data_IF_178322824065
#
_entry.id   IF_178322824065
#
_cell.length_a   1.000
_cell.length_b   1.000
_cell.length_c   1.000
_cell.angle_alpha   90.00
_cell.angle_beta   90.00
_cell.angle_gamma   90.00
#
_symmetry.space_group_name_H-M   'P 1'
#
loop_
_entity.id
_entity.type
_entity.pdbx_description
1 polymer ?
#
# COMPACT_ATOMS: atom_id res chain seq x y z
N UNK A 1 -9.70 -23.51 16.63
CA UNK A 1 -11.48 -23.31 15.82
C UNK A 1 -11.53 -21.79 15.49
N UNK A 2 -12.52 -22.09 14.06
CA UNK A 2 -13.09 -20.46 13.88
C UNK A 2 -14.42 -20.99 13.74
N UNK A 3 -15.07 -19.48 14.10
CA UNK A 3 -16.42 -19.64 13.66
C UNK A 3 -16.79 -18.94 12.60
N UNK A 4 -17.71 -19.29 11.92
CA UNK A 4 -18.30 -18.87 10.43
C UNK A 4 -19.64 -17.65 10.45
N UNK A 5 -19.70 -16.47 10.31
CA UNK A 5 -20.74 -15.63 10.09
C UNK A 5 -21.89 -15.87 9.02
N UNK A 6 -22.64 -15.96 8.99
CA UNK A 6 -23.71 -16.22 7.87
C UNK A 6 -23.76 -14.83 7.20
N UNK A 7 -23.87 -14.91 6.02
CA UNK A 7 -23.21 -13.74 4.97
C UNK A 7 -24.85 -12.74 5.07
N UNK A 8 -26.25 -13.15 5.34
CA UNK A 8 -26.99 -12.30 5.72
C UNK A 8 -26.92 -11.14 6.87
N UNK A 9 -26.22 -11.37 7.64
CA UNK A 9 -25.54 -10.65 8.69
C UNK A 9 -24.87 -9.75 8.90
N UNK A 10 -23.85 -9.76 7.83
CA UNK A 10 -22.68 -8.69 6.94
C UNK A 10 -23.63 -7.29 6.71
N UNK A 11 -23.16 -6.21 6.55
CA UNK A 11 -23.10 -5.20 6.34
C UNK A 11 -22.88 -4.87 5.11
N UNK A 12 -23.79 -4.35 4.01
CA UNK A 12 -24.39 -3.97 3.01
C UNK A 12 -22.41 -3.97 1.89
N UNK A 13 -22.05 -3.01 2.77
CA UNK A 13 -20.20 -2.94 2.45
C UNK A 13 -19.36 -4.26 2.17
N UNK A 14 -20.03 -5.49 3.11
CA UNK A 14 -19.08 -6.56 2.94
C UNK A 14 -19.93 -7.45 2.16
N UNK A 15 -21.23 -7.14 1.26
CA UNK A 15 -21.71 -8.00 0.44
C UNK A 15 -21.02 -8.31 -1.33
N UNK A 16 -20.48 -8.98 -1.64
CA UNK A 16 -20.09 -9.35 -3.16
C UNK A 16 -20.78 -9.49 -4.30
N UNK A 17 -21.97 -9.17 -3.55
CA UNK A 17 -23.33 -9.65 -5.42
C UNK A 17 -22.28 -8.93 -6.60
N UNK A 18 -22.84 -9.28 -7.57
CA UNK A 18 -22.43 -8.79 -8.80
C UNK A 18 -21.13 -8.25 -8.59
N UNK A 19 -19.87 -8.30 -7.85
CA UNK A 19 -18.58 -8.47 -7.68
C UNK A 19 -17.69 -9.55 -8.53
N UNK A 20 -16.68 -9.14 -9.43
CA UNK A 20 -15.56 -9.84 -9.65
C UNK A 20 -14.35 -10.44 -9.27
N UNK A 21 -14.52 -11.69 -9.51
CA UNK A 21 -12.72 -12.07 -8.46
C UNK A 21 -11.75 -11.59 -10.19
N UNK A 22 -10.37 -10.58 -9.87
CA UNK A 22 -9.45 -10.74 -11.14
C UNK A 22 -8.62 -10.39 -10.59
N UNK A 23 -7.34 -10.83 -11.70
CA UNK A 23 -6.31 -9.88 -11.24
C UNK A 23 -5.64 -8.51 -11.94
N UNK A 24 -5.32 -7.58 -11.05
CA UNK A 24 -5.37 -6.79 -11.55
C UNK A 24 -4.11 -6.10 -12.32
N UNK A 25 -3.32 -7.00 -12.52
CA UNK A 25 -2.57 -6.52 -13.32
C UNK A 25 -2.54 -6.77 -14.37
N UNK A 26 -4.03 -7.71 -14.82
CA UNK A 26 -4.53 -8.26 -16.41
C UNK A 26 -5.40 -7.19 -16.57
N UNK A 27 -6.06 -6.47 -15.98
CA UNK A 27 -7.04 -5.61 -16.14
C UNK A 27 -6.03 -4.37 -16.13
N UNK A 28 -4.93 -3.47 -15.70
CA UNK A 28 -4.27 -2.29 -16.09
C UNK A 28 -3.08 -2.89 -17.28
N UNK A 29 -2.89 -4.08 -17.64
CA UNK A 29 -2.38 -4.77 -19.11
C UNK A 29 -3.49 -3.81 -20.05
N UNK A 30 -4.71 -4.67 -20.02
CA UNK A 30 -5.20 -4.51 -20.60
C UNK A 30 -6.03 -3.00 -21.15
N UNK A 31 -5.93 -2.41 -20.09
CA UNK A 31 -6.56 -0.91 -19.63
C UNK A 31 -5.66 -0.01 -20.68
N UNK A 32 -4.27 -0.42 -20.24
CA UNK A 32 -3.31 0.09 -21.26
C UNK A 32 -3.28 -0.26 -22.58
N UNK A 33 -3.95 -1.16 -23.50
CA UNK A 33 -3.85 -1.62 -24.72
C UNK A 33 -4.96 -0.80 -25.28
N UNK A 34 -6.19 -0.26 -24.38
CA UNK A 34 -7.46 0.45 -24.93
C UNK A 34 -6.69 2.01 -25.05
N UNK A 35 -5.89 2.37 -23.79
CA UNK A 35 -5.67 4.18 -23.92
C UNK A 35 -4.41 4.07 -24.82
N UNK A 36 -3.54 2.94 -25.61
CA UNK A 36 -3.09 3.18 -26.83
C UNK A 36 -4.04 3.64 -28.29
N UNK A 37 -4.39 2.91 -28.30
CA UNK A 37 -5.44 2.57 -29.33
C UNK A 37 -6.33 3.95 -29.54
N UNK A 38 -6.50 4.19 -27.93
CA UNK A 38 -6.87 6.09 -28.37
C UNK A 38 -5.85 7.38 -28.47
N UNK A 39 -5.12 6.71 -28.72
CA UNK A 39 -3.28 7.61 -28.71
C UNK A 39 -2.89 7.70 -27.77
N UNK A 40 -3.42 7.28 -26.34
CA UNK A 40 -2.42 7.70 -25.39
C UNK A 40 -0.81 7.25 -25.40
N UNK A 41 0.26 7.96 -25.29
CA UNK A 41 1.33 7.63 -25.46
C UNK A 41 2.07 7.03 -24.19
N UNK A 42 2.54 5.38 -23.68
CA UNK A 42 2.51 4.92 -22.48
C UNK A 42 4.03 4.87 -22.65
N UNK A 43 4.49 5.37 -22.01
CA UNK A 43 6.63 5.21 -21.39
C UNK A 43 6.28 3.73 -20.35
N UNK A 44 6.42 2.81 -20.38
CA UNK A 44 6.69 2.10 -19.50
C UNK A 44 8.37 1.68 -19.10
N UNK A 45 8.62 2.01 -17.69
CA UNK A 45 10.17 1.74 -17.48
C UNK A 45 10.14 2.81 -17.09
N UNK A 46 9.93 4.36 -17.41
CA UNK A 46 10.56 5.16 -16.94
C UNK A 46 9.75 6.00 -15.59
N UNK A 47 10.86 6.25 -14.72
CA UNK A 47 10.08 6.77 -13.10
C UNK A 47 10.14 8.26 -13.50
N UNK A 48 8.87 8.47 -12.59
CA UNK A 48 9.45 9.88 -12.65
C UNK A 48 9.68 10.35 -11.18
N UNK A 49 10.99 11.09 -11.24
CA UNK A 49 11.83 11.46 -10.04
C UNK A 49 11.59 12.56 -9.47
N UNK A 50 11.25 13.64 -10.14
CA UNK A 50 11.69 14.80 -9.94
C UNK A 50 10.34 15.84 -10.58
N UNK A 51 9.66 16.18 -9.87
CA UNK A 51 8.67 17.43 -9.43
C UNK A 51 8.72 18.68 -10.41
N UNK A 52 8.67 18.94 -11.37
CA UNK A 52 8.90 20.47 -12.23
C UNK A 52 8.29 21.90 -12.17
N UNK A 53 8.43 22.72 -11.27
CA UNK A 53 7.48 23.87 -10.80
C UNK A 53 8.24 24.74 -12.12
N UNK A 54 6.93 25.82 -12.24
CA UNK A 54 6.93 27.07 -12.67
C UNK A 54 7.87 27.95 -11.79
N UNK A 55 8.06 29.71 -12.30
CA UNK A 55 8.46 30.47 -11.09
C UNK A 55 7.21 31.04 -10.45
N UNK A 56 6.22 31.07 -11.05
CA UNK A 56 4.84 31.25 -9.58
C UNK A 56 4.70 30.15 -9.03
N UNK A 57 5.73 28.81 -8.86
CA UNK A 57 5.13 27.98 -8.14
C UNK A 57 4.26 27.40 -8.64
N UNK A 58 3.57 27.14 -9.66
CA UNK A 58 2.69 25.91 -10.00
C UNK A 58 3.46 24.70 -10.42
N UNK A 59 2.30 23.65 -10.09
CA UNK A 59 3.41 22.44 -11.36
C UNK A 59 3.29 22.92 -12.81
N UNK A 60 4.72 22.09 -13.12
CA UNK A 60 4.91 22.08 -14.87
C UNK A 60 5.08 20.88 -15.49
N UNK A 61 5.20 20.28 -14.98
CA UNK A 61 5.61 18.71 -15.12
C UNK A 61 6.61 17.79 -14.48
N UNK A 62 6.86 16.72 -14.68
CA UNK A 62 7.79 15.69 -14.09
C UNK A 62 9.12 15.85 -14.88
N UNK A 63 9.96 15.21 -14.41
CA UNK A 63 11.40 14.48 -14.41
C UNK A 63 11.58 12.94 -14.37
N UNK A 64 11.87 12.60 -15.32
CA UNK A 64 11.72 11.06 -15.51
C UNK A 64 13.83 10.85 -14.73
N UNK A 65 14.15 9.80 -13.94
CA UNK A 65 14.99 9.61 -12.99
C UNK A 65 16.42 9.41 -14.34
N UNK A 66 17.79 10.23 -14.21
CA UNK A 66 18.97 9.36 -14.83
C UNK A 66 19.07 7.75 -14.34
N UNK A 67 19.39 7.63 -15.84
CA UNK A 67 20.23 6.10 -15.87
C UNK A 67 21.58 6.48 -15.74
N UNK A 68 22.29 5.34 -15.71
CA UNK A 68 24.00 4.99 -15.31
C UNK A 68 24.69 6.02 -14.48
N UNK A 69 24.27 5.60 -13.27
CA UNK A 69 24.63 6.64 -12.00
C UNK A 69 24.40 5.37 -11.11
N UNK A 70 26.50 5.51 -10.79
CA UNK A 70 26.72 4.54 -9.86
C UNK A 70 26.34 4.82 -8.08
N UNK A 71 26.33 4.57 -7.33
CA UNK A 71 25.90 4.09 -6.04
C UNK A 71 26.82 5.43 -5.24
N UNK A 72 27.83 6.25 -5.65
CA UNK A 72 28.57 7.22 -5.37
C UNK A 72 28.04 8.12 -5.77
N UNK A 73 27.33 8.24 -6.64
CA UNK A 73 25.76 9.28 -7.80
C UNK A 73 27.43 9.80 -8.43
N UNK A 74 27.96 9.25 -9.17
CA UNK A 74 28.88 9.78 -10.48
C UNK A 74 28.43 8.95 -11.32
N UNK A 75 28.51 9.25 -13.01
CA UNK A 75 28.00 9.28 -14.25
C UNK A 75 29.09 8.27 -14.71
N UNK A 76 28.17 6.99 -14.83
CA UNK A 76 28.78 5.98 -15.80
C UNK A 76 28.93 6.53 -17.70
N UNK A 77 29.61 5.38 -18.42
CA UNK A 77 29.69 5.51 -19.96
C UNK A 77 28.58 5.32 -20.35
N UNK A 78 27.55 5.08 -19.32
CA UNK A 78 26.36 4.03 -19.97
C UNK A 78 25.25 5.75 -19.69
N UNK A 79 25.78 7.24 -19.18
CA UNK A 79 24.66 7.69 -18.80
C UNK A 79 23.91 7.98 -19.32
N UNK A 80 22.70 8.24 -19.05
CA UNK A 80 21.40 8.95 -20.28
C UNK A 80 20.82 9.97 -18.96
N UNK A 81 20.79 11.08 -19.01
CA UNK A 81 20.05 12.25 -18.97
C UNK A 81 18.29 11.34 -18.81
N UNK A 82 17.80 12.29 -17.18
CA UNK A 82 15.96 12.00 -17.45
C UNK A 82 15.76 12.93 -18.41
N UNK A 83 14.00 12.79 -19.05
CA UNK A 83 13.67 13.84 -20.01
C UNK A 83 12.81 14.40 -19.05
N UNK A 84 12.56 15.61 -19.12
CA UNK A 84 11.54 16.35 -19.29
C UNK A 84 10.45 16.03 -19.67
N UNK A 85 8.83 16.37 -18.94
CA UNK A 85 8.01 15.80 -19.48
C UNK A 85 6.79 16.97 -18.59
N UNK A 86 6.96 18.15 -19.94
CA UNK A 86 6.39 18.96 -19.39
C UNK A 86 4.84 19.47 -19.77
N UNK A 87 3.99 19.81 -19.25
CA UNK A 87 2.41 19.67 -19.44
C UNK A 87 1.65 20.10 -18.95
N UNK A 88 -0.04 21.28 -19.34
CA UNK A 88 -0.49 22.04 -18.98
C UNK A 88 -1.28 21.74 -17.65
N UNK A 89 -1.32 20.59 -17.09
CA UNK A 89 -2.02 19.70 -15.73
C UNK A 89 -0.88 18.48 -16.21
N UNK A 90 -0.44 18.43 -14.30
CA UNK A 90 -0.29 16.86 -14.44
C UNK A 90 -0.87 16.14 -13.74
N UNK A 91 -1.21 14.84 -13.69
CA UNK A 91 -1.84 13.69 -12.88
C UNK A 91 -0.84 12.94 -12.14
N UNK A 92 -0.97 13.05 -10.32
CA UNK A 92 -0.17 12.18 -10.09
C UNK A 92 -1.37 11.01 -9.60
N UNK A 93 -0.76 10.01 -10.09
CA UNK A 93 -1.22 9.10 -9.58
C UNK A 93 -0.50 7.15 -9.20
N UNK A 94 0.58 7.95 -8.27
CA UNK A 94 1.68 6.86 -7.65
C UNK A 94 0.88 5.81 -7.12
N UNK A 95 0.10 5.89 -6.66
CA UNK A 95 -1.01 4.54 -5.56
C UNK A 95 -0.41 5.42 -3.74
N UNK A 96 -0.63 4.15 -3.64
CA UNK A 96 -0.19 4.18 -1.90
C UNK A 96 1.00 4.53 -1.90
N UNK A 97 1.20 5.73 -0.99
CA UNK A 97 2.32 5.89 -0.52
C UNK A 97 3.30 6.69 -1.46
N UNK A 98 2.52 7.54 -2.53
CA UNK A 98 3.43 8.05 -3.58
C UNK A 98 4.77 8.73 -3.24
N UNK A 99 5.87 8.79 -3.82
CA UNK A 99 6.95 9.84 -3.58
C UNK A 99 7.09 11.04 -4.13
N UNK A 100 6.56 11.42 -5.01
CA UNK A 100 5.94 12.78 -5.71
C UNK A 100 5.01 13.13 -4.66
N UNK A 101 3.67 12.26 -4.88
CA UNK A 101 2.57 12.82 -4.09
C UNK A 101 2.92 13.10 -2.81
N UNK A 102 3.52 12.71 -1.76
CA UNK A 102 3.74 12.77 -0.34
C UNK A 102 4.53 14.81 -0.32
N UNK A 103 5.28 14.85 -1.57
CA UNK A 103 6.16 15.89 -1.25
C UNK A 103 5.24 17.40 -1.73
N UNK A 104 4.45 17.00 -2.67
CA UNK A 104 3.30 18.27 -3.03
C UNK A 104 2.14 18.07 -1.94
N UNK A 105 1.73 17.06 -1.06
CA UNK A 105 1.05 17.64 -0.01
C UNK A 105 1.27 18.19 1.18
N UNK A 106 2.80 18.14 1.16
CA UNK A 106 3.69 19.12 2.24
C UNK A 106 3.94 20.56 1.79
N UNK A 107 4.53 20.46 0.40
CA UNK A 107 4.70 21.78 -0.33
C UNK A 107 3.74 22.85 -0.31
N UNK A 108 2.36 22.13 -0.61
CA UNK A 108 1.39 22.48 -0.99
C UNK A 108 0.30 22.50 0.26
N UNK A 109 0.77 22.41 1.54
CA UNK A 109 0.08 22.11 2.40
C UNK A 109 -1.29 21.53 2.41
N UNK A 110 -1.40 20.35 1.59
CA UNK A 110 -3.04 19.99 1.12
C UNK A 110 -3.53 18.95 2.04
N UNK A 111 -3.15 18.81 3.22
CA UNK A 111 -3.01 17.91 4.42
C UNK A 111 -3.73 18.67 5.72
N UNK A 112 -3.70 20.11 5.47
CA UNK A 112 -3.81 21.15 6.75
C UNK A 112 -5.45 20.56 6.85
N UNK A 113 -5.90 20.69 8.07
CA UNK A 113 -7.02 20.36 8.93
C UNK A 113 -7.47 19.29 8.21
N UNK A 114 -6.77 18.14 7.95
CA UNK A 114 -6.92 16.80 7.62
C UNK A 114 -6.60 15.77 8.94
N UNK A 115 -6.96 14.30 9.39
CA UNK A 115 -6.17 13.79 10.06
C UNK A 115 -5.11 13.04 9.26
N UNK A 116 -4.32 12.54 10.24
CA UNK A 116 -2.73 11.71 9.73
C UNK A 116 -3.34 10.53 8.67
N UNK A 117 -2.57 10.21 7.89
CA UNK A 117 -3.05 8.67 6.84
C UNK A 117 -2.87 7.75 7.67
N UNK A 118 -3.42 7.15 8.04
CA UNK A 118 -2.92 5.68 8.18
C UNK A 118 -3.18 4.49 7.30
N UNK A 119 -2.29 3.64 6.79
CA UNK A 119 -2.05 2.40 6.03
C UNK A 119 -2.03 0.96 6.60
N UNK A 120 -2.23 0.09 5.65
CA UNK A 120 -2.25 -1.39 5.94
C UNK A 120 -0.62 -1.81 5.44
N UNK A 121 -0.21 -2.60 5.15
CA UNK A 121 0.91 -3.65 4.41
C UNK A 121 -0.15 -5.26 3.99
N UNK A 122 -0.56 -4.80 3.31
CA UNK A 122 -0.82 -6.24 2.44
C UNK A 122 0.05 -6.96 1.90
N UNK A 123 0.22 -7.92 2.22
CA UNK A 123 0.69 -9.43 1.46
C UNK A 123 -0.49 -10.34 0.72
N UNK A 124 -0.19 -10.63 -0.39
CA UNK A 124 -0.62 -11.49 -1.72
C UNK A 124 0.06 -12.88 -2.11
N UNK A 125 -0.03 -14.09 -1.62
CA UNK A 125 0.47 -14.86 -2.62
C UNK A 125 -0.62 -15.81 -3.55
N UNK A 126 -0.24 -16.34 -4.93
CA UNK A 126 -1.72 -16.95 -5.49
C UNK A 126 -1.11 -18.33 -5.99
N UNK A 127 -1.92 -19.34 -5.36
CA UNK A 127 -1.75 -20.68 -5.10
C UNK A 127 -2.54 -21.19 -6.20
N UNK A 128 -1.82 -22.13 -6.79
CA UNK A 128 -2.81 -23.10 -7.85
C UNK A 128 -3.22 -24.62 -6.78
N UNK A 129 -4.11 -24.66 -6.40
CA UNK A 129 -4.45 -25.16 -5.45
C UNK A 129 -5.35 -26.95 -6.77
N UNK A 130 -5.67 -28.30 -5.82
CA UNK A 130 -6.29 -29.32 -6.29
C UNK A 130 -7.65 -28.79 -6.50
N UNK A 131 -8.27 -29.38 -7.30
CA UNK A 131 -9.84 -28.87 -7.61
C UNK A 131 -10.96 -29.40 -6.47
N UNK A 132 -10.72 -30.25 -5.86
CA UNK A 132 -11.38 -30.96 -5.27
C UNK A 132 -10.92 -29.77 -3.66
N UNK A 133 -10.38 -29.16 -3.57
CA UNK A 133 -10.41 -28.00 -2.75
C UNK A 133 -10.60 -26.70 -3.01
N UNK A 134 -11.26 -26.35 -4.39
CA UNK A 134 -11.13 -25.24 -5.13
C UNK A 134 -12.58 -24.40 -5.25
N UNK A 135 -13.33 -23.99 -5.21
CA UNK A 135 -14.72 -23.09 -5.45
C UNK A 135 -14.85 -22.39 -5.62
N UNK A 136 -14.95 -22.17 -7.67
CA UNK A 136 -14.53 -20.49 -8.41
C UNK A 136 -15.60 -20.06 -7.58
N UNK A 137 -15.39 -18.37 -7.76
CA UNK A 137 -16.32 -17.67 -6.96
C UNK A 137 -16.02 -17.15 -5.80
N UNK A 138 -15.65 -18.53 -4.95
CA UNK A 138 -16.06 -18.02 -3.24
C UNK A 138 -14.86 -16.81 -3.32
N UNK A 139 -15.43 -16.16 -2.16
CA UNK A 139 -14.92 -15.14 -1.30
C UNK A 139 -14.78 -15.44 -0.34
N UNK A 140 -14.05 -15.35 0.79
CA UNK A 140 -13.57 -15.24 2.44
C UNK A 140 -12.90 -14.15 2.88
N UNK A 141 -13.23 -14.27 3.88
CA UNK A 141 -12.67 -13.29 4.63
C UNK A 141 -12.58 -13.77 6.32
N UNK A 142 -11.46 -12.72 7.06
CA UNK A 142 -11.35 -13.68 8.14
C UNK A 142 -10.40 -12.63 9.08
N UNK A 143 -11.16 -12.31 10.34
CA UNK A 143 -10.18 -11.36 11.39
C UNK A 143 -10.10 -12.55 12.57
N UNK A 144 -9.24 -11.74 13.63
CA UNK A 144 -8.70 -12.39 14.87
C UNK A 144 -7.44 -12.94 14.59
N UNK A 145 -7.14 -14.66 15.10
CA UNK A 145 -6.13 -15.32 14.99
C UNK A 145 -5.30 -15.08 13.80
N UNK A 146 -4.08 -15.11 13.50
CA UNK A 146 -3.29 -15.08 14.75
C UNK A 146 -2.70 -13.52 14.85
N UNK A 147 -3.44 -12.42 14.81
CA UNK A 147 -3.72 -10.87 15.53
C UNK A 147 -3.88 -11.18 16.92
N UNK A 148 -3.78 -10.68 17.94
CA UNK A 148 -4.23 -9.90 18.77
C UNK A 148 -5.39 -8.96 18.76
N UNK A 149 -6.02 -9.14 19.75
CA UNK A 149 -7.49 -7.47 19.99
C UNK A 149 -7.02 -6.36 19.56
N UNK A 150 -6.38 -6.04 19.37
CA UNK A 150 -5.77 -4.37 19.45
C UNK A 150 -4.81 -4.25 18.07
N UNK A 151 -4.33 -5.51 17.32
CA UNK A 151 -3.87 -5.63 16.39
C UNK A 151 -4.94 -5.12 14.96
N UNK A 152 -4.93 -4.29 14.24
CA UNK A 152 -5.92 -4.21 13.02
C UNK A 152 -5.37 -5.47 11.93
N UNK A 153 -5.95 -5.79 11.37
CA UNK A 153 -5.95 -6.81 10.53
C UNK A 153 -6.91 -7.75 9.93
N UNK A 154 -6.17 -8.32 9.16
CA UNK A 154 -7.57 -9.94 8.10
C UNK A 154 -7.32 -10.79 6.96
N UNK A 155 -7.48 -11.39 6.64
CA UNK A 155 -7.29 -12.22 5.80
C UNK A 155 -8.18 -12.15 4.37
N UNK A 156 -7.66 -11.82 3.35
CA UNK A 156 -8.87 -12.19 1.85
C UNK A 156 -7.88 -13.94 1.32
N UNK A 157 -9.18 -14.36 1.15
CA UNK A 157 -9.19 -15.85 0.17
C UNK A 157 -10.36 -15.96 -0.68
N UNK A 158 -9.54 -15.92 -2.32
CA UNK A 158 -10.55 -15.36 -3.14
C UNK A 158 -9.95 -16.69 -4.18
N UNK A 159 -11.02 -17.16 -4.82
CA UNK A 159 -11.11 -18.54 -5.06
C UNK A 159 -11.38 -17.95 -7.08
N UNK A 160 -10.14 -17.82 -7.61
CA UNK A 160 -10.04 -17.27 -8.65
C UNK A 160 -10.17 -18.06 -10.36
N UNK A 161 -10.33 -18.17 -11.18
CA UNK A 161 -9.94 -18.66 -12.16
C UNK A 161 -9.08 -19.78 -12.22
N UNK A 162 -8.88 -20.91 -13.15
CA UNK A 162 -7.63 -21.71 -13.53
C UNK A 162 -7.00 -22.45 -12.07
N UNK A 163 -7.97 -22.74 -11.33
CA UNK A 163 -7.71 -23.87 -9.78
C UNK A 163 -6.84 -22.64 -8.91
N UNK A 164 -7.04 -20.87 -9.15
CA UNK A 164 -6.15 -20.67 -8.36
C UNK A 164 -6.92 -20.02 -7.15
N UNK A 165 -6.00 -19.69 -5.96
CA UNK A 165 -6.71 -18.94 -5.00
C UNK A 165 -5.49 -17.94 -4.71
N UNK A 166 -6.13 -16.97 -4.65
CA UNK A 166 -5.63 -15.48 -4.18
C UNK A 166 -5.87 -15.53 -2.54
N UNK A 167 -4.88 -15.50 -2.05
CA UNK A 167 -4.75 -15.74 -0.84
C UNK A 167 -3.36 -14.51 -0.41
N UNK A 168 -4.50 -13.33 0.88
CA UNK A 168 -3.43 -12.65 1.43
C UNK A 168 -4.22 -12.17 2.91
N UNK A 169 -3.05 -10.98 3.44
CA UNK A 169 -3.16 -10.89 4.50
C UNK A 169 -2.96 -9.44 4.79
N UNK A 170 -4.04 -8.84 5.63
CA UNK A 170 -3.59 -7.06 5.85
C UNK A 170 -3.15 -7.18 7.22
N UNK A 171 -2.31 -6.53 7.21
CA UNK A 171 -2.18 -5.44 8.54
C UNK A 171 -1.95 -4.06 8.73
N UNK A 172 -2.71 -3.37 9.73
CA UNK A 172 -2.89 -2.33 9.89
C UNK A 172 -1.41 -1.44 10.63
N UNK A 173 -0.57 -0.65 10.17
CA UNK A 173 0.32 -0.04 9.92
C UNK A 173 0.41 0.66 11.72
N UNK A 174 -0.55 1.02 12.00
CA UNK A 174 -1.01 1.24 13.83
C UNK A 174 -0.36 0.48 14.41
N UNK A 175 0.06 -0.60 15.00
CA UNK A 175 0.71 -1.95 15.29
C UNK A 175 1.79 -1.74 16.55
N UNK A 176 1.58 -1.93 18.01
CA UNK A 176 2.49 -1.47 19.10
C UNK A 176 3.90 -1.77 19.48
N UNK A 177 3.62 -3.36 18.69
CA UNK A 177 4.50 -4.09 19.24
C UNK A 177 5.38 -4.30 18.13
N UNK A 178 7.28 -3.64 18.62
CA UNK A 178 8.11 -3.54 17.29
C UNK A 178 8.69 -4.78 17.08
N UNK A 179 8.77 -5.67 17.91
CA UNK A 179 8.35 -7.58 17.65
C UNK A 179 7.30 -7.90 16.72
N UNK A 180 6.68 -7.62 16.19
CA UNK A 180 5.43 -8.11 15.65
C UNK A 180 6.33 -7.94 14.09
N UNK A 181 6.08 -9.07 13.10
CA UNK A 181 6.51 -9.71 12.21
C UNK A 181 5.22 -9.38 11.04
N UNK A 182 5.01 -8.51 10.28
CA UNK A 182 3.76 -9.01 9.45
C UNK A 182 3.41 -10.13 8.26
N UNK A 183 4.89 -10.64 7.78
CA UNK A 183 5.20 -11.33 6.70
C UNK A 183 5.16 -13.03 7.49
N UNK A 184 5.52 -12.86 8.98
CA UNK A 184 5.62 -13.77 10.29
C UNK A 184 4.09 -14.36 10.24
N UNK A 185 3.45 -13.21 10.55
CA UNK A 185 2.01 -13.50 10.60
C UNK A 185 1.06 -13.97 9.65
N UNK A 186 1.65 -13.51 8.74
CA UNK A 186 1.10 -13.55 7.23
C UNK A 186 0.83 -15.27 6.57
N UNK A 187 2.71 -15.63 7.47
CA UNK A 187 3.33 -17.20 7.15
C UNK A 187 2.17 -17.91 8.08
N UNK A 188 2.15 -17.57 9.28
CA UNK A 188 1.32 -18.24 9.87
C UNK A 188 -0.01 -18.72 10.71
N UNK A 189 -0.37 -17.39 9.98
CA UNK A 189 -2.10 -17.47 9.68
C UNK A 189 -2.56 -18.53 8.47
N UNK A 190 -1.76 -19.20 7.38
CA UNK A 190 -1.53 -20.15 7.17
C UNK A 190 -1.88 -21.61 7.99
N UNK A 191 -0.86 -21.98 8.60
CA UNK A 191 -1.20 -22.77 9.44
C UNK A 191 -2.62 -22.98 10.24
N UNK A 192 -3.43 -21.96 10.04
CA UNK A 192 -4.62 -22.48 10.51
C UNK A 192 -5.68 -23.62 9.93
N UNK A 193 -6.34 -24.32 10.53
CA UNK A 193 -6.78 -25.53 9.97
C UNK A 193 -7.63 -25.69 8.49
N UNK A 194 -8.36 -24.07 8.73
CA UNK A 194 -9.48 -24.14 7.79
C UNK A 194 -8.95 -23.79 6.30
N UNK A 195 -7.72 -22.70 6.84
CA UNK A 195 -6.66 -22.40 5.51
C UNK A 195 -6.18 -23.16 5.06
N UNK A 196 -5.23 -24.04 5.80
CA UNK A 196 -4.76 -25.39 5.56
C UNK A 196 -5.02 -26.20 4.85
N UNK A 197 -6.45 -26.61 4.99
CA UNK A 197 -7.24 -27.36 4.40
C UNK A 197 -7.26 -26.89 2.68
N UNK A 198 -7.13 -26.00 2.23
CA UNK A 198 -7.61 -25.08 1.73
C UNK A 198 -6.32 -25.53 0.29
N UNK A 199 -5.25 -24.81 1.24
CA UNK A 199 -3.79 -24.84 -0.07
C UNK A 199 -3.25 -26.39 0.60
N UNK A 200 -3.17 -26.79 1.20
CA UNK A 200 -2.51 -28.26 1.21
C UNK A 200 -2.51 -29.36 -0.37
N UNK A 201 -1.12 -29.22 -0.42
CA UNK A 201 -0.93 -30.11 -1.64
C UNK A 201 -1.03 -28.84 -2.99
N UNK A 202 -1.15 -28.00 -2.23
CA UNK A 202 -1.04 -26.65 -3.60
C UNK A 202 0.54 -26.32 -3.77
N UNK A 203 1.04 -25.84 -5.01
CA UNK A 203 1.56 -25.31 -5.24
C UNK A 203 1.38 -23.64 -5.21
N UNK A 204 2.47 -22.65 -4.13
CA UNK A 204 2.78 -21.59 -4.42
C UNK A 204 3.32 -20.80 -5.55
N UNK A 205 2.79 -20.15 -6.53
CA UNK A 205 3.14 -19.65 -7.51
C UNK A 205 3.99 -18.00 -7.92
N UNK A 206 3.27 -17.46 -7.05
CA UNK A 206 3.74 -16.20 -6.85
C UNK A 206 3.70 -15.39 -5.28
N UNK A 207 4.01 -14.36 -5.17
CA UNK A 207 4.24 -13.74 -4.00
C UNK A 207 4.79 -11.97 -3.99
N UNK A 208 3.60 -11.21 -3.61
CA UNK A 208 4.16 -9.70 -3.33
C UNK A 208 3.58 -9.53 -2.14
N UNK A 209 3.91 -8.02 -1.52
CA UNK A 209 3.12 -7.13 -0.76
C UNK A 209 3.27 -5.41 -1.01
N UNK A 210 1.89 -4.95 -0.92
CA UNK A 210 1.78 -3.69 -1.01
C UNK A 210 1.58 -3.29 0.30
N UNK A 211 1.60 -1.33 0.49
CA UNK A 211 0.67 -0.74 1.63
C UNK A 211 -0.09 -0.63 0.82
N UNK A 212 -1.26 -0.28 1.72
CA UNK A 212 -2.74 0.18 1.27
C UNK A 212 -3.20 1.46 1.90
N UNK A 213 -4.00 2.04 1.82
CA UNK A 213 -4.93 3.46 2.65
C UNK A 213 -5.72 3.22 3.43
N UNK A 214 -5.62 3.29 4.75
CA UNK A 214 -6.52 3.06 5.44
C UNK A 214 -7.51 4.04 6.23
N UNK A 215 -7.04 5.14 6.24
CA UNK A 215 -7.27 6.52 6.59
C UNK A 215 -8.87 6.87 6.70
N UNK A 216 -9.21 6.43 5.29
CA UNK A 216 -10.36 7.49 4.62
C UNK A 216 -10.96 8.82 4.11
N UNK A 217 -11.91 9.34 4.47
CA UNK A 217 -12.53 10.32 4.04
C UNK A 217 -12.03 11.32 4.79
N UNK A 218 -11.65 10.77 6.15
CA UNK A 218 -11.16 11.78 6.82
C UNK A 218 -9.22 12.50 6.68
N UNK A 219 -8.55 11.29 6.40
CA UNK A 219 -6.66 11.50 5.81
C UNK A 219 -7.05 12.28 4.49
N UNK A 220 -8.28 12.32 3.54
CA UNK A 220 -8.01 12.73 2.05
C UNK A 220 -7.39 14.08 2.38
N UNK A 221 -6.48 14.72 1.72
CA UNK A 221 -6.11 15.70 1.39
C UNK A 221 -6.48 16.46 0.38
N UNK A 222 -6.75 17.29 0.29
CA UNK A 222 -6.84 18.66 -1.15
C UNK A 222 -6.36 18.16 -2.17
N UNK A 223 -6.64 17.49 -3.39
CA UNK A 223 -6.54 16.57 -4.45
C UNK A 223 -6.47 17.54 -5.64
N UNK A 224 -6.00 19.35 -5.45
CA UNK A 224 -5.80 19.72 -6.67
C UNK A 224 -5.03 20.85 -6.42
N UNK A 225 -4.14 21.31 -6.89
CA UNK A 225 -3.23 22.26 -6.45
C UNK A 225 -2.37 22.99 -8.34
N UNK A 226 -2.37 24.51 -7.72
CA UNK A 226 -2.02 24.79 -9.35
C UNK A 226 -1.15 24.15 -10.43
N UNK A 227 -1.56 23.89 -11.42
CA UNK A 227 -0.89 23.13 -12.38
C UNK A 227 -0.81 21.40 -12.03
N UNK A 228 -1.80 20.95 -10.93
CA UNK A 228 -1.77 19.47 -11.15
C UNK A 228 -2.69 19.16 -10.02
N UNK A 229 -2.99 17.84 -10.45
CA UNK A 229 -4.15 17.04 -9.44
C UNK A 229 -3.53 15.92 -8.77
N UNK A 230 -4.24 15.44 -7.64
CA UNK A 230 -3.48 14.06 -6.84
C UNK A 230 -4.80 13.26 -7.00
N UNK A 231 -4.80 11.99 -7.44
CA UNK A 231 -6.21 11.12 -7.44
C UNK A 231 -6.28 9.64 -7.25
N UNK A 232 -6.77 8.61 -7.14
CA UNK A 232 -7.02 7.69 -6.14
C UNK A 232 -6.24 7.42 -5.45
N UNK A 233 -5.29 6.14 -5.05
CA UNK A 233 -4.80 5.60 -3.81
C UNK A 233 -3.57 6.48 -3.40
N UNK A 234 -3.03 7.48 -3.96
CA UNK A 234 -2.25 8.80 -4.08
C UNK A 234 -3.02 9.39 -3.07
N UNK A 235 -3.93 9.91 -3.22
CA UNK A 235 -4.54 11.20 -2.75
C UNK A 235 -5.44 10.07 -1.53
N UNK A 236 -5.92 9.29 -1.33
CA UNK A 236 -6.61 8.02 -0.72
C UNK A 236 -7.93 7.89 -0.58
N UNK A 237 -8.43 7.44 -1.90
CA UNK A 237 -9.80 7.32 -2.37
C UNK A 237 -10.25 5.79 -2.19
N UNK A 238 -9.28 5.09 -0.82
CA UNK A 238 -9.82 3.31 -0.94
C UNK A 238 -11.08 3.38 0.50
N UNK A 239 -11.66 2.41 -0.07
CA UNK A 239 -12.80 1.69 0.79
C UNK A 239 -12.63 0.77 1.65
N UNK A 240 -11.83 1.21 2.99
CA UNK A 240 -11.45 -0.09 4.11
C UNK A 240 -12.39 -0.72 4.15
N UNK A 241 -13.51 -0.63 4.43
CA UNK A 241 -14.58 -1.62 4.83
C UNK A 241 -14.91 -2.88 4.11
N UNK A 242 -14.95 -2.44 2.56
CA UNK A 242 -15.08 -3.08 1.61
C UNK A 242 -13.77 -3.84 0.92
N UNK A 243 -12.50 -3.17 1.78
CA UNK A 243 -11.36 -3.78 0.93
C UNK A 243 -11.57 -3.56 -0.40
N UNK A 244 -11.79 -2.08 -0.76
CA UNK A 244 -11.95 -1.76 -2.35
C UNK A 244 -11.45 -0.63 -2.40
N UNK A 245 -10.53 0.10 -3.35
CA UNK A 245 -9.78 1.27 -3.54
C UNK A 245 -10.17 1.70 -5.74
N UNK A 246 -10.08 -0.01 -6.00
CA UNK A 246 -9.83 0.32 -7.75
C UNK A 246 -11.05 1.17 -8.21
N UNK A 247 -11.92 0.64 -7.61
CA UNK A 247 -13.63 1.22 -8.97
C UNK A 247 -13.43 2.83 -8.01
N UNK A 248 -12.85 3.22 -6.81
CA UNK A 248 -12.98 4.70 -6.64
C UNK A 248 -11.75 5.40 -7.01
N UNK A 249 -10.31 4.47 -7.09
CA UNK A 249 -9.43 5.10 -7.84
C UNK A 249 -9.61 5.12 -9.34
N UNK A 250 -10.42 4.45 -9.98
CA UNK A 250 -11.03 4.56 -11.46
C UNK A 250 -11.93 6.04 -11.50
N UNK A 251 -13.00 6.08 -10.79
CA UNK A 251 -13.40 7.17 -10.75
C UNK A 251 -12.92 8.67 -10.79
N UNK A 252 -12.28 8.82 -9.68
CA UNK A 252 -11.29 10.06 -9.58
C UNK A 252 -10.76 10.34 -10.71
N UNK A 253 -10.01 9.30 -11.47
CA UNK A 253 -9.23 9.50 -12.85
C UNK A 253 -10.50 9.61 -13.80
N UNK A 254 -11.24 9.42 -13.82
CA UNK A 254 -12.59 10.17 -14.77
C UNK A 254 -13.01 11.19 -14.46
N UNK A 255 -13.09 11.79 -13.07
CA UNK A 255 -13.31 13.04 -12.58
C UNK A 255 -12.26 13.93 -13.24
N UNK A 256 -11.65 13.47 -12.79
CA UNK A 256 -9.45 14.56 -13.10
C UNK A 256 -9.78 14.69 -14.30
N UNK A 257 -10.12 13.71 -15.42
CA UNK A 257 -10.34 13.78 -17.27
C UNK A 257 -11.41 14.80 -17.52
N UNK A 258 -12.74 14.73 -16.62
CA UNK A 258 -13.86 15.86 -16.91
C UNK A 258 -13.15 17.18 -16.50
N UNK A 259 -12.42 17.64 -15.67
CA UNK A 259 -12.25 18.86 -15.02
C UNK A 259 -10.86 19.60 -16.07
N UNK A 260 -9.69 18.37 -16.13
CA UNK A 260 -8.97 18.88 -16.98
C UNK A 260 -9.60 18.98 -18.30
N UNK A 261 -10.35 18.53 -19.23
CA UNK A 261 -11.43 19.36 -20.48
C UNK A 261 -11.75 20.16 -20.10
N UNK A 262 -12.57 20.30 -19.23
CA UNK A 262 -13.09 21.52 -18.76
C UNK A 262 -11.88 23.18 -18.95
N UNK A 263 -10.85 22.70 -17.82
CA UNK A 263 -9.80 23.33 -17.68
C UNK A 263 -8.97 24.36 -18.95
N UNK A 264 -8.68 23.04 -20.12
CA UNK A 264 -8.17 23.17 -21.10
C UNK A 264 -9.49 24.28 -22.29
N UNK A 265 -10.73 23.75 -22.08
CA UNK A 265 -11.83 24.22 -23.09
C UNK A 265 -12.54 25.56 -22.69
N UNK A 266 -12.61 25.68 -21.39
CA UNK A 266 -13.41 26.98 -20.79
C UNK A 266 -12.63 27.98 -19.96
N UNK A 267 -11.52 27.33 -19.77
CA UNK A 267 -10.08 27.99 -18.48
C UNK A 267 -11.23 28.18 -17.37
N UNK A 268 -11.51 27.19 -16.53
CA UNK A 268 -12.13 26.94 -15.33
C UNK A 268 -10.74 26.72 -14.46
N UNK A 269 -11.06 26.96 -13.55
CA UNK A 269 -9.71 26.29 -12.41
C UNK A 269 -10.25 25.52 -11.99
N UNK A 270 -8.97 24.84 -11.75
CA UNK A 270 -8.79 23.07 -11.57
C UNK A 270 -9.61 22.69 -9.98
N UNK A 271 -9.71 24.17 -8.88
CA UNK A 271 -10.85 23.62 -7.68
C UNK A 271 -11.91 22.68 -8.18
N UNK A 272 -12.50 22.65 -9.24
CA UNK A 272 -13.46 22.45 -9.64
C UNK A 272 -14.06 21.19 -9.62
N UNK A 273 -12.35 20.30 -9.41
CA UNK A 273 -12.27 18.57 -9.35
C UNK A 273 -13.03 18.86 -7.73
N UNK A 274 -12.82 19.39 -6.84
CA UNK A 274 -13.47 19.00 -5.60
C UNK A 274 -14.75 18.81 -5.55
N UNK A 275 -15.26 20.33 -5.97
CA UNK A 275 -16.71 20.21 -5.85
C UNK A 275 -17.66 18.72 -7.42
N UNK A 276 -16.77 18.42 -7.53
CA UNK A 276 -17.15 17.11 -8.86
C UNK A 276 -16.86 16.13 -8.48
N UNK A 277 -15.81 15.71 -7.38
CA UNK A 277 -15.35 14.46 -6.30
C UNK A 277 -16.69 14.44 -5.30
N UNK A 278 -17.26 15.66 -4.90
CA UNK A 278 -17.81 15.87 -3.80
C UNK A 278 -19.23 14.94 -3.85
N UNK A 279 -19.86 15.76 -5.06
CA UNK A 279 -20.90 15.53 -6.06
C UNK A 279 -21.18 13.82 -6.45
N UNK A 280 -20.24 13.23 -6.34
CA UNK A 280 -19.72 12.20 -6.64
C UNK A 280 -20.50 10.68 -5.94
N UNK A 281 -20.49 9.69 -6.50
CA UNK A 281 -20.55 8.71 -5.36
C UNK A 281 -19.63 7.87 -4.89
N UNK A 282 -18.49 8.50 -5.42
CA UNK A 282 -17.41 8.62 -4.18
C UNK A 282 -17.47 8.79 -3.32
N UNK A 283 -17.60 10.11 -2.91
CA UNK A 283 -17.71 10.83 -1.64
C UNK A 283 -18.76 10.41 -0.76
N UNK A 284 -19.96 10.27 -1.53
CA UNK A 284 -20.96 9.34 -0.64
C UNK A 284 -20.11 8.02 0.11
N UNK A 285 -19.95 7.54 -0.50
CA UNK A 285 -19.13 5.85 0.03
C UNK A 285 -18.08 5.72 -0.06
N UNK A 286 -17.74 6.89 0.33
CA UNK A 286 -16.09 6.99 1.95
C UNK A 286 -16.88 7.52 2.56
N UNK A 287 -17.71 8.22 2.63
CA UNK A 287 -18.27 9.44 3.81
C UNK A 287 -19.14 8.02 4.51
N UNK A 288 -19.57 7.08 3.82
CA UNK A 288 -20.79 6.30 4.73
C UNK A 288 -19.40 5.33 5.49
N UNK A 289 -18.53 5.03 5.17
CA UNK A 289 -17.53 3.83 5.63
C UNK A 289 -16.84 5.05 6.56
N UNK A 290 -16.27 6.32 7.01
CA UNK A 290 -15.95 7.13 7.70
C UNK A 290 -15.43 6.81 8.92
N UNK A 291 -16.66 6.29 9.33
CA UNK A 291 -16.27 5.81 11.20
C UNK A 291 -15.75 4.36 11.58
N UNK A 292 -15.26 3.41 10.02
CA UNK A 292 -15.27 2.02 10.48
C UNK A 292 -13.59 1.59 10.89
N UNK A 293 -12.50 2.31 10.31
CA UNK A 293 -11.45 2.04 10.61
C UNK A 293 -10.92 2.97 12.33
N UNK A 294 -11.64 4.22 12.38
CA UNK A 294 -11.39 4.79 13.96
C UNK A 294 -11.66 3.93 15.05
N UNK A 295 -12.66 3.09 14.50
CA UNK A 295 -13.53 2.62 15.67
C UNK A 295 -13.03 1.49 15.94
N UNK A 296 -11.87 0.91 15.24
CA UNK A 296 -11.11 -0.33 15.06
C UNK A 296 -9.53 0.14 16.62
N UNK A 297 -9.65 1.15 16.95
CA UNK A 297 -8.64 1.64 17.70
C UNK A 297 -9.30 1.57 19.14
N UNK A 298 -10.25 1.16 19.45
CA UNK A 298 -11.01 0.37 20.48
C UNK A 298 -10.64 -1.01 20.81
N UNK A 299 -9.98 -1.67 19.49
CA UNK A 299 -9.98 -3.12 19.45
C UNK A 299 -10.88 -4.14 18.53
N UNK A 300 -10.18 -4.97 18.23
CA UNK A 300 -11.34 -5.70 17.12
C UNK A 300 -13.14 -6.02 17.54
N UNK A 301 -12.93 -6.29 19.12
CA UNK A 301 -14.68 -6.28 19.10
C UNK A 301 -15.45 -5.66 19.23
N UNK A 302 -14.72 -4.25 19.75
CA UNK A 302 -15.40 -2.89 20.11
C UNK A 302 -15.71 -2.48 18.72
N UNK A 303 -14.97 -2.64 17.80
CA UNK A 303 -14.81 -2.13 16.55
C UNK A 303 -16.06 -2.96 15.65
N UNK A 304 -15.94 -4.26 15.76
CA UNK A 304 -16.81 -5.46 15.05
C UNK A 304 -18.58 -4.75 15.60
N UNK A 305 -18.58 -4.41 17.18
CA UNK A 305 -19.82 -4.16 17.49
C UNK A 305 -20.29 -2.64 16.77
N UNK A 306 -19.15 -1.85 16.90
CA UNK A 306 -19.53 -0.24 16.80
C UNK A 306 -20.01 -0.52 15.04
N UNK A 307 -18.99 -0.90 14.31
CA UNK A 307 -19.42 -1.27 12.74
C UNK A 307 -20.37 -2.12 12.41
N UNK A 308 -21.01 -2.70 13.27
CA UNK A 308 -22.54 -3.37 13.02
C UNK A 308 -23.40 -1.88 13.15
N UNK A 309 -23.85 -1.46 14.53
CA UNK A 309 -24.34 -0.30 14.92
C UNK A 309 -24.48 0.86 13.49
N UNK A 310 -22.47 1.13 13.21
CA UNK A 310 -23.26 2.28 12.30
C UNK A 310 -23.50 1.87 11.04
N UNK A 311 -22.98 0.47 10.22
CA UNK A 311 -23.86 0.15 8.93
C UNK A 311 -24.95 -0.61 8.34
N UNK A 312 -25.04 -1.35 9.47
CA UNK A 312 -26.65 -2.31 9.53
C UNK A 312 -27.52 -1.15 10.06
N UNK A 313 -27.54 -0.49 11.03
CA UNK A 313 -28.54 0.37 11.93
C UNK A 313 -28.68 1.50 11.17
N UNK A 314 -27.45 2.39 11.28
CA UNK A 314 -27.70 3.92 10.52
C UNK A 314 -27.14 4.23 9.18
N UNK A 315 -26.43 2.76 8.55
CA UNK A 315 -26.42 2.91 6.95
C UNK A 315 -25.21 4.05 6.63
N UNK A 316 -24.20 4.24 7.66
CA UNK A 316 -23.12 5.48 7.72
C UNK A 316 -23.77 6.55 8.03
N UNK A 317 -24.68 7.04 8.32
CA UNK A 317 -25.29 8.47 8.50
C UNK A 317 -25.36 8.76 10.22
N UNK A 318 -24.55 8.53 10.65
CA UNK A 318 -24.35 9.10 11.87
C UNK A 318 -24.10 10.47 11.70
N UNK A 319 -24.26 11.19 13.13
CA UNK A 319 -23.84 13.10 12.99
C UNK A 319 -22.37 12.91 13.23
N UNK A 320 -21.97 12.40 13.99
CA UNK A 320 -20.48 12.29 13.84
C UNK A 320 -19.21 11.60 13.11
N UNK A 321 -18.31 12.51 12.88
CA UNK A 321 -17.30 11.71 12.58
C UNK A 321 -16.19 11.22 13.33
N UNK A 322 -15.37 10.13 13.72
CA UNK A 322 -14.34 9.84 14.59
C UNK A 322 -13.03 10.23 13.49
N UNK A 323 -11.87 10.82 14.61
CA UNK A 323 -10.64 10.91 13.89
C UNK A 323 -9.38 9.96 14.19
N UNK A 324 -8.56 9.83 13.51
CA UNK A 324 -7.74 9.75 13.94
C UNK A 324 -6.45 10.64 14.62
N UNK A 325 -6.15 9.96 15.75
CA UNK A 325 -4.86 10.84 16.54
C UNK A 325 -3.82 10.48 16.44
N UNK A 326 -2.97 9.91 15.19
CA UNK A 326 -1.45 9.53 15.33
C UNK A 326 -1.29 9.00 14.22
N UNK A 327 -0.11 9.60 13.69
CA UNK A 327 0.58 8.33 12.71
C UNK A 327 0.98 7.17 12.48
N UNK A 328 1.23 6.56 11.56
CA UNK A 328 1.37 5.15 12.12
C UNK A 328 2.47 4.97 12.92
N UNK A 329 3.74 5.57 12.62
CA UNK A 329 5.17 5.16 12.73
C UNK A 329 4.98 5.72 14.23
N UNK A 330 4.28 6.32 14.68
CA UNK A 330 4.26 7.07 16.28
C UNK A 330 3.59 6.44 17.09
N UNK A 331 3.27 5.11 16.34
CA UNK A 331 2.52 3.92 17.21
C UNK A 331 3.55 3.25 18.03
N UNK A 332 4.16 2.88 18.14
CA UNK A 332 5.43 1.85 18.24
C UNK A 332 5.76 2.11 20.17
N UNK A 333 5.66 1.06 20.72
CA UNK A 333 6.15 1.14 21.88
C UNK A 333 7.52 0.83 21.96
N UNK A 334 8.64 0.95 23.28
CA UNK A 334 9.61 0.67 23.75
C UNK A 334 9.30 -0.60 23.49
N UNK A 335 10.92 -1.66 22.52
CA UNK A 335 11.15 -3.29 22.56
C UNK A 335 11.21 -3.86 23.92
N UNK A 336 11.34 -3.25 25.01
CA UNK A 336 11.58 -3.61 26.46
C UNK A 336 9.99 -3.77 27.34
N UNK A 337 9.16 -3.05 26.59
CA UNK A 337 7.67 -3.03 26.87
C UNK A 337 7.13 -3.76 26.77
N UNK A 338 7.39 -4.47 25.65
CA UNK A 338 6.65 -5.32 24.79
C UNK A 338 7.06 -6.80 24.29
N UNK A 339 6.32 -7.99 24.57
CA UNK A 339 6.64 -9.29 24.43
C UNK A 339 7.20 -9.47 23.22
N UNK A 340 8.30 -10.37 23.05
CA UNK A 340 8.76 -10.86 21.89
C UNK A 340 8.33 -12.02 21.27
N UNK A 341 7.86 -11.96 19.96
CA UNK A 341 7.43 -12.79 19.51
C UNK A 341 7.91 -14.34 18.79
N UNK A 342 7.84 -15.21 19.21
CA UNK A 342 9.03 -16.25 18.87
C UNK A 342 7.82 -17.08 18.15
N UNK A 343 8.52 -16.83 16.43
CA UNK A 343 7.85 -17.36 14.96
C UNK A 343 8.56 -18.83 14.75
N UNK A 344 7.42 -19.59 14.68
CA UNK A 344 7.43 -20.88 13.76
C UNK A 344 8.70 -21.10 12.87
N UNK A 345 9.74 -21.93 12.42
CA UNK A 345 10.43 -22.15 10.97
C UNK A 345 9.55 -22.46 10.55
N UNK A 346 10.04 -21.67 9.02
CA UNK A 346 9.09 -22.21 8.08
C UNK A 346 9.09 -23.65 7.68
N UNK A 347 7.87 -24.25 7.20
CA UNK A 347 7.93 -25.37 6.99
C UNK A 347 8.30 -25.60 5.18
N UNK A 348 8.50 -24.88 4.43
CA UNK A 348 8.59 -25.02 3.00
C UNK A 348 7.90 -25.56 1.84
N UNK A 349 6.12 -26.09 2.77
CA UNK A 349 5.71 -26.61 2.05
C UNK A 349 4.38 -25.58 2.15
N UNK A 350 3.78 -25.09 3.31
CA UNK A 350 2.27 -24.33 3.76
C UNK A 350 3.77 -22.90 4.00
N UNK A 351 4.47 -22.85 4.36
CA UNK A 351 4.97 -21.62 5.30
C UNK A 351 6.47 -21.66 4.48
N UNK A 352 6.98 -20.42 4.42
CA UNK A 352 8.15 -20.04 3.41
C UNK A 352 8.79 -18.78 4.31
N UNK A 353 10.30 -18.76 4.04
CA UNK A 353 11.52 -17.46 4.36
C UNK A 353 10.32 -16.56 3.50
N UNK A 354 11.11 -15.50 3.72
CA UNK A 354 11.45 -14.47 3.26
C UNK A 354 12.02 -14.41 1.78
N UNK A 355 13.06 -15.02 1.77
CA UNK A 355 13.93 -14.92 0.32
C UNK A 355 13.63 -15.56 -0.74
N UNK A 356 13.23 -17.14 -0.18
CA UNK A 356 12.13 -18.09 -1.15
C UNK A 356 10.86 -17.10 -1.55
N UNK A 357 10.77 -15.86 -0.70
CA UNK A 357 9.21 -15.62 -1.07
C UNK A 357 9.39 -14.31 -1.72
N UNK A 358 10.57 -13.43 -1.97
CA UNK A 358 11.32 -12.82 -2.64
C UNK A 358 11.36 -13.27 -4.23
N UNK A 359 12.18 -14.10 -3.85
CA UNK A 359 12.33 -15.04 -5.54
C UNK A 359 11.18 -15.02 -6.62
N UNK A 360 10.01 -15.02 -5.81
CA UNK A 360 8.39 -15.16 -6.56
C UNK A 360 7.91 -14.18 -7.08
N UNK A 361 8.59 -13.10 -6.58
CA UNK A 361 8.34 -11.30 -6.79
C UNK A 361 9.01 -11.14 -8.20
N UNK A 362 9.83 -11.82 -8.63
CA UNK A 362 10.87 -11.79 -9.86
C UNK A 362 11.88 -10.61 -9.55
N UNK A 363 11.20 -9.80 -8.55
CA UNK A 363 12.53 -8.26 -8.32
C UNK A 363 13.81 -8.55 -8.32
N UNK A 364 14.36 -7.08 -9.35
CA UNK A 364 15.51 -7.40 -9.34
C UNK A 364 16.16 -5.63 -9.88
N UNK A 365 17.05 -5.30 -9.40
CA UNK A 365 17.43 -3.82 -9.51
C UNK A 365 19.03 -4.15 -9.94
N UNK A 366 19.42 -3.23 -11.13
CA UNK A 366 20.85 -3.01 -11.24
C UNK A 366 21.63 -2.92 -10.09
N UNK A 367 22.67 -3.37 -9.94
CA UNK A 367 23.02 -3.76 -8.43
C UNK A 367 23.91 -2.79 -8.17
N UNK A 368 24.52 -2.31 -9.09
CA UNK A 368 25.41 -0.65 -8.36
C UNK A 368 25.21 0.64 -9.07
N UNK A 369 24.15 0.53 -8.74
CA UNK A 369 22.80 2.03 -8.49
C UNK A 369 22.54 2.71 -7.16
N UNK A 370 22.42 4.32 -6.93
CA UNK A 370 22.34 4.65 -5.95
C UNK A 370 20.88 4.40 -5.17
N UNK A 371 21.39 3.84 -3.83
CA UNK A 371 20.31 2.81 -3.03
C UNK A 371 19.22 3.90 -3.16
N UNK A 372 17.87 3.79 -3.66
CA UNK A 372 16.52 4.07 -4.00
C UNK A 372 16.33 4.32 -2.31
N UNK A 373 16.58 4.11 -1.33
CA UNK A 373 15.77 4.34 0.06
C UNK A 373 17.07 5.13 1.29
N UNK A 374 17.86 5.72 -0.11
CA UNK A 374 18.55 6.80 0.05
C UNK A 374 17.31 7.92 0.76
N UNK A 375 17.53 7.78 1.76
CA UNK A 375 18.05 9.40 2.48
C UNK A 375 17.55 9.00 4.03
N UNK A 376 18.63 8.44 4.73
CA UNK A 376 18.53 8.38 6.32
C UNK A 376 19.21 9.88 5.97
N UNK A 377 18.23 10.93 6.91
CA UNK A 377 18.26 12.10 7.08
C UNK A 377 19.64 12.19 8.62
N UNK A 378 19.55 10.97 8.87
CA UNK A 378 20.78 10.68 9.73
C UNK A 378 21.28 9.07 9.78
N UNK A 379 22.20 8.52 8.95
CA UNK A 379 23.00 7.68 9.03
C UNK A 379 22.71 6.77 10.19
N UNK A 380 23.10 7.42 11.56
CA UNK A 380 23.64 7.29 13.04
C UNK A 380 22.37 6.33 13.61
N UNK A 381 21.28 6.97 13.12
CA UNK A 381 19.57 6.81 13.67
C UNK A 381 19.43 5.42 13.80
N UNK A 382 19.43 4.35 12.77
CA UNK A 382 19.00 2.87 12.44
C UNK A 382 19.64 2.48 14.14
N UNK A 383 21.18 2.88 14.44
CA UNK A 383 21.91 2.22 15.48
C UNK A 383 21.58 2.69 16.73
N UNK A 384 21.26 3.92 17.23
CA UNK A 384 21.71 4.56 18.14
C UNK A 384 20.03 4.85 18.68
N UNK A 385 19.32 4.79 17.81
CA UNK A 385 17.72 5.28 18.02
C UNK A 385 17.06 3.98 17.92
N UNK A 386 17.22 3.75 17.08
CA UNK A 386 15.86 2.08 16.18
C UNK A 386 16.42 1.43 17.31
N UNK A 387 17.22 1.07 16.99
CA UNK A 387 17.88 -0.62 17.02
C UNK A 387 17.88 -0.34 18.93
N UNK A 388 18.11 0.60 19.92
CA UNK A 388 18.22 0.84 21.45
C UNK A 388 16.98 0.59 21.97
N UNK A 389 15.98 1.20 21.19
CA UNK A 389 14.79 1.67 21.48
C UNK A 389 13.58 0.70 21.37
N UNK A 390 14.18 0.72 19.86
CA UNK A 390 12.79 -0.49 19.04
C UNK A 390 13.38 -1.55 18.72
N UNK A 391 14.40 -2.20 19.06
CA UNK A 391 15.29 -3.17 18.48
C UNK A 391 14.78 -3.69 17.07
N UNK A 392 15.23 -2.56 16.37
CA UNK A 392 15.30 -2.69 14.94
C UNK A 392 14.10 -3.15 13.87
N UNK A 393 12.77 -2.72 14.09
CA UNK A 393 11.33 -3.24 13.55
C UNK A 393 11.70 -3.16 12.13
N UNK A 394 12.68 -2.28 11.02
CA UNK A 394 12.65 -2.43 9.72
C UNK A 394 13.04 -3.82 9.62
N UNK A 395 13.88 -4.90 9.97
CA UNK A 395 14.22 -6.13 9.86
C UNK A 395 13.08 -7.05 9.88
N UNK A 396 11.83 -6.45 10.47
CA UNK A 396 10.60 -7.63 10.85
C UNK A 396 9.46 -6.49 9.89
N UNK A 397 8.90 -5.67 9.89
CA UNK A 397 8.16 -5.14 8.82
C UNK A 397 8.57 -5.25 7.61
N UNK A 398 9.61 -5.08 6.67
CA UNK A 398 9.73 -5.13 5.74
C UNK A 398 9.61 -6.30 4.72
N UNK A 399 8.71 -6.82 4.34
CA UNK A 399 8.25 -7.95 3.42
C UNK A 399 9.27 -8.74 2.70
N UNK A 400 10.37 -8.34 2.41
CA UNK A 400 11.87 -8.39 1.50
C UNK A 400 12.97 -8.53 2.03
N UNK A 401 13.29 -8.45 3.47
CA UNK A 401 14.41 -8.52 4.33
C UNK A 401 15.24 -7.54 3.67
N UNK A 402 14.72 -6.57 3.26
CA UNK A 402 15.67 -5.31 2.71
C UNK A 402 17.10 -4.64 3.75
N UNK A 403 16.59 -4.85 4.64
CA UNK A 403 17.48 -3.96 6.11
C UNK A 403 17.84 -5.10 6.99
N UNK A 404 18.63 -5.63 7.55
CA UNK A 404 19.42 -6.05 8.08
C UNK A 404 20.81 -5.89 9.38
N UNK A 405 20.43 -5.87 10.63
CA UNK A 405 21.32 -5.55 11.61
C UNK A 405 23.23 -6.37 11.32
N UNK A 406 23.93 -6.56 10.60
CA UNK A 406 24.96 -7.10 10.61
C UNK A 406 25.88 -7.00 11.60
N UNK A 407 26.78 -8.01 13.15
CA UNK A 407 27.67 -8.07 14.29
C UNK A 407 28.81 -8.05 13.10
N UNK A 408 29.68 -6.80 13.07
CA UNK A 408 31.27 -6.71 12.76
C UNK A 408 31.70 -6.31 13.84
N UNK A 409 32.58 -7.54 14.38
CA UNK A 409 33.57 -7.76 15.78
C UNK A 409 32.99 -6.73 16.62
N UNK A 410 31.55 -7.28 16.74
CA UNK A 410 31.19 -6.47 18.39
C UNK A 410 30.62 -4.86 17.89
N UNK A 411 30.34 -4.51 16.62
CA UNK A 411 29.39 -3.50 16.46
C UNK A 411 28.74 -4.09 15.35
N UNK A 412 27.22 -3.33 15.67
CA UNK A 412 26.20 -3.40 15.01
C UNK A 412 26.34 -2.75 13.59
N UNK A 413 26.03 -3.32 12.40
CA UNK A 413 26.11 -2.21 11.10
C UNK A 413 24.60 -2.77 10.26
N UNK A 414 24.58 -1.37 9.92
CA UNK A 414 22.85 -1.13 9.56
C UNK A 414 22.90 -1.84 7.69
N UNK A 415 22.90 -2.73 7.40
CA UNK A 415 23.05 -3.31 6.11
C UNK A 415 22.12 -2.79 5.10
N UNK A 416 21.76 -2.51 3.92
CA UNK A 416 20.52 -2.13 2.83
C UNK A 416 20.98 -3.01 1.49
N UNK A 417 20.12 -4.11 1.36
CA UNK A 417 20.00 -4.59 0.98
C UNK A 417 19.07 -4.23 -0.16
N UNK A 418 18.85 -3.07 -0.49
CA UNK A 418 17.73 -2.51 -2.00
C UNK A 418 17.33 -2.98 -2.87
N UNK A 419 18.63 -3.82 -3.43
CA UNK A 419 18.14 -5.10 -4.75
C UNK A 419 16.69 -5.85 -4.60
N UNK A 420 16.21 -6.42 -3.13
CA UNK A 420 15.29 -6.97 -2.72
C UNK A 420 13.66 -6.15 -3.03
N UNK A 421 14.47 -4.78 -2.69
CA UNK A 421 12.69 -4.17 -2.50
C UNK A 421 11.96 -4.45 -3.58
N UNK A 422 10.56 -4.51 -2.92
CA UNK A 422 9.41 -4.70 -3.66
C UNK A 422 8.43 -3.27 -4.21
N UNK A 423 8.86 -2.39 -3.53
CA UNK A 423 8.16 -0.57 -3.41
C UNK A 423 7.06 -0.91 -2.72
N UNK A 424 6.68 -1.89 -2.10
CA UNK A 424 5.41 -1.96 -1.10
C UNK A 424 5.51 -0.39 -0.05
N UNK A 425 6.22 0.22 -0.03
CA UNK A 425 6.34 1.59 0.60
C UNK A 425 6.43 1.68 2.14
N UNK A 426 6.18 0.77 2.50
CA UNK A 426 6.16 0.09 4.25
C UNK A 426 7.27 0.63 5.21
N UNK A 427 8.48 0.98 4.63
CA UNK A 427 9.67 1.28 5.58
C UNK A 427 9.25 2.94 5.25
N UNK A 428 9.08 3.71 4.50
CA UNK A 428 8.46 4.78 4.50
C UNK A 428 7.46 5.16 5.51
N UNK A 429 6.84 4.61 5.43
CA UNK A 429 5.62 4.79 6.16
C UNK A 429 5.65 4.65 7.33
N UNK A 430 6.59 3.43 8.51
CA UNK A 430 6.50 2.85 9.93
C UNK A 430 7.90 3.02 10.66
N UNK A 431 8.31 3.70 9.70
CA UNK A 431 9.82 3.82 10.83
C UNK A 431 9.72 5.00 11.70
N UNK A 432 10.37 4.64 12.89
CA UNK A 432 9.85 5.65 13.67
C UNK A 432 10.57 6.94 13.44
N UNK A 433 11.24 7.08 13.44
CA UNK A 433 12.20 8.23 13.26
C UNK A 433 11.38 9.15 11.80
N UNK A 434 11.08 8.72 11.44
CA UNK A 434 11.25 9.00 9.47
C UNK A 434 12.33 9.26 9.11
N UNK A 435 13.24 9.15 9.16
CA UNK A 435 14.53 8.75 8.66
C UNK A 435 14.37 8.13 7.45
N UNK A 436 13.88 7.12 6.96
CA UNK A 436 13.62 6.84 5.26
C UNK A 436 12.77 6.95 4.75
N UNK A 437 13.08 7.76 3.62
CA UNK A 437 12.56 8.52 2.19
C UNK A 437 12.99 7.35 1.11
N UNK A 438 11.73 6.53 0.67
CA UNK A 438 11.37 6.00 -0.45
C UNK A 438 11.49 7.03 -1.90
N UNK A 439 12.49 6.55 -2.61
CA UNK A 439 12.31 7.36 -4.00
C UNK A 439 12.61 6.18 -4.77
N UNK A 440 12.17 6.55 -6.27
CA UNK A 440 12.62 6.16 -8.00
C UNK A 440 13.94 5.05 -7.75
N UNK A 441 13.99 3.99 -7.91
CA UNK A 441 15.14 3.53 -8.43
C UNK A 441 15.15 3.37 -9.62
N UNK A 442 16.33 3.50 -10.31
CA UNK A 442 16.21 3.56 -12.23
C UNK A 442 15.54 2.53 -12.74
N UNK A 443 14.89 3.31 -13.79
CA UNK A 443 13.92 2.25 -14.63
C UNK A 443 13.79 1.45 -14.72
N UNK A 444 12.34 0.28 -14.71
CA UNK A 444 12.42 -1.57 -15.05
C UNK A 444 13.53 -1.84 -13.61
N UNK A 445 14.01 -1.10 -13.15
CA UNK A 445 14.04 -2.02 -11.24
C UNK A 445 12.35 -2.39 -10.71
N UNK A 446 12.53 -2.96 -9.89
CA UNK A 446 11.32 -3.74 -8.94
C UNK A 446 11.15 -4.90 -9.38
N UNK A 447 10.08 -5.06 -8.87
CA UNK A 447 8.71 -6.08 -8.87
C UNK A 447 7.86 -6.42 -10.27
N UNK A 448 8.14 -8.23 -10.86
CA UNK A 448 7.87 -8.40 -11.55
C UNK A 448 6.56 -9.04 -11.63
N UNK A 449 5.48 -8.38 -11.14
CA UNK A 449 4.26 -8.87 -11.12
C UNK A 449 3.51 -9.49 -12.47
N UNK A 450 3.10 -10.69 -12.58
CA UNK A 450 2.46 -11.47 -13.75
C UNK A 450 1.34 -11.03 -13.79
N UNK A 451 0.49 -11.89 -12.57
CA UNK A 451 -0.80 -12.04 -12.72
C UNK A 451 -1.79 -11.54 -11.05
N UNK A 452 -0.90 -10.79 -10.15
CA UNK A 452 -1.39 -10.13 -9.02
C UNK A 452 -1.89 -9.14 -8.79
#
# INVERSE_FOLDING_TARGET
KSLSWPTWLLPSVQQNHNNYIISLANLCRWLAEQAEALGVEIFPGFPASEILYNEDGSVKGVATQDMGVDKEGNKKDSFEPGIELLGKVTVFAEGCRGHLGKQLIEKFNLSEGKDPQQYGIGFKEIWEINEQNHEEGTVMHTAGWPLDNNTYGGSFVYHAENKQVFLGYVIGLDYKNPHLSPFDEFQRFKTHPAIKKIIEGGKRISYGARALIEGGLQSLPKMFMPGALLIGCDAGTLNMPKIKGSHTAMKSGMIAAETINEYLKENKDLSIYEDKFKKSWVYEELHSARNVKPSFSWGLILGIIFTGIDQILFRGKLPFTLKHKHADHETFKPASEMTKIDYPKPDNVITFDKTSSVYLTGTNHTDNQPVHLLQLKDPNLPINYTLEKFDEPAQRYCPAGVYEIQDENGVNKFVINSQNCIHCKTCDIKEPSQNITWVTPEGSGGPKYGNM
#
